data_IF_794493619866
#
_entry.id   IF_794493619866
#
_cell.length_a   1.000
_cell.length_b   1.000
_cell.length_c   1.000
_cell.angle_alpha   90.00
_cell.angle_beta   90.00
_cell.angle_gamma   90.00
#
_symmetry.space_group_name_H-M   'P 1'
#
loop_
_entity.id
_entity.type
_entity.pdbx_description
1 polymer ?
#
# COMPACT_ATOMS: atom_id res chain seq x y z
N UNK A 1 17.32 -15.49 11.11
CA UNK A 1 17.27 -14.52 10.05
C UNK A 1 15.53 -14.97 9.07
N UNK A 2 15.49 -16.08 8.98
CA UNK A 2 14.40 -16.58 8.08
C UNK A 2 12.79 -15.96 8.62
N UNK A 3 12.83 -15.92 10.11
CA UNK A 3 11.81 -15.72 10.58
C UNK A 3 11.14 -13.91 10.08
N UNK A 4 12.21 -13.19 10.05
CA UNK A 4 12.26 -11.83 9.52
C UNK A 4 12.24 -11.22 7.87
N UNK A 5 11.76 -12.22 7.12
CA UNK A 5 11.49 -11.98 6.12
C UNK A 5 10.02 -12.45 5.69
N UNK A 6 9.00 -13.32 6.21
CA UNK A 6 8.19 -13.83 6.00
C UNK A 6 7.24 -12.57 7.08
N UNK A 7 7.65 -11.83 7.96
CA UNK A 7 7.53 -10.61 8.74
C UNK A 7 7.54 -9.24 7.85
N UNK A 8 8.39 -9.35 6.85
CA UNK A 8 8.20 -8.04 5.81
C UNK A 8 6.93 -8.01 4.87
N UNK A 9 6.56 -9.08 4.61
CA UNK A 9 5.36 -9.24 3.65
C UNK A 9 3.98 -9.20 4.35
N UNK A 10 3.88 -9.22 5.46
CA UNK A 10 2.86 -9.58 6.44
C UNK A 10 2.95 -7.62 6.91
N UNK A 11 4.18 -6.94 7.36
CA UNK A 11 3.95 -5.55 7.32
C UNK A 11 3.52 -4.80 6.03
N UNK A 12 3.88 -5.35 4.97
CA UNK A 12 3.18 -4.67 3.67
C UNK A 12 1.68 -4.61 3.79
N UNK A 13 1.08 -5.97 4.06
CA UNK A 13 -0.11 -6.15 3.63
C UNK A 13 -0.97 -5.54 4.79
N UNK A 14 -0.60 -5.49 5.78
CA UNK A 14 -1.04 -4.54 6.86
C UNK A 14 -0.65 -3.42 6.63
N UNK A 15 0.07 -2.69 6.56
CA UNK A 15 0.59 -1.57 5.91
C UNK A 15 -0.22 -1.00 4.78
N UNK A 16 -0.78 -1.62 4.04
CA UNK A 16 -1.65 -0.96 2.45
C UNK A 16 -2.93 -1.46 3.33
N UNK A 17 -3.42 -2.19 3.85
CA UNK A 17 -4.54 -2.50 3.96
C UNK A 17 -5.33 -1.03 5.23
N UNK A 18 -3.83 -0.76 5.77
CA UNK A 18 -4.20 0.61 6.75
C UNK A 18 -4.34 1.71 5.93
N UNK A 19 -3.20 1.64 5.12
CA UNK A 19 -3.82 2.83 3.71
C UNK A 19 -5.02 3.01 3.16
N UNK A 20 -5.42 1.68 2.65
CA UNK A 20 -6.71 1.86 2.40
C UNK A 20 -7.86 2.34 3.00
N UNK A 21 -7.52 1.51 4.31
CA UNK A 21 -8.90 2.13 5.41
C UNK A 21 -8.82 3.24 5.63
N UNK A 22 -7.76 4.43 5.82
CA UNK A 22 -7.57 5.35 6.08
C UNK A 22 -8.35 6.29 4.66
N UNK A 23 -7.79 6.09 3.38
CA UNK A 23 -8.23 6.75 2.32
C UNK A 23 -10.01 6.68 2.32
N UNK A 24 -10.06 5.58 2.81
CA UNK A 24 -11.77 5.22 2.81
C UNK A 24 -12.94 6.04 3.71
N UNK A 25 -12.08 6.09 4.85
CA UNK A 25 -12.04 6.95 5.89
C UNK A 25 -12.27 8.21 5.81
N UNK A 26 -11.32 8.91 4.97
CA UNK A 26 -10.88 10.49 4.79
C UNK A 26 -12.58 10.78 4.43
N UNK A 27 -13.25 10.34 3.18
CA UNK A 27 -14.57 11.23 3.13
C UNK A 27 -15.65 10.65 3.97
N UNK A 28 -16.03 10.67 4.67
CA UNK A 28 -16.53 10.17 5.49
C UNK A 28 -16.33 10.99 6.88
N UNK A 29 -15.12 11.13 7.09
CA UNK A 29 -14.72 12.33 8.45
C UNK A 29 -14.90 14.00 7.81
N UNK A 30 -14.47 14.30 6.05
CA UNK A 30 -15.06 15.04 5.57
C UNK A 30 -16.71 15.22 5.70
N UNK A 31 -17.23 14.24 5.51
CA UNK A 31 -18.84 14.32 5.39
C UNK A 31 -19.67 14.82 6.91
N UNK A 32 -18.86 14.26 8.07
CA UNK A 32 -19.36 13.89 9.66
C UNK A 32 -18.75 15.70 10.02
N UNK A 33 -17.92 16.16 9.41
CA UNK A 33 -17.38 17.59 9.80
C UNK A 33 -18.73 18.73 8.94
N UNK A 34 -18.80 18.51 7.66
CA UNK A 34 -19.50 19.09 6.81
C UNK A 34 -20.93 19.84 7.68
N UNK A 35 -21.45 18.76 8.42
CA UNK A 35 -22.69 18.85 9.34
C UNK A 35 -22.55 19.52 10.69
N UNK A 36 -21.50 20.29 10.85
CA UNK A 36 -20.73 20.82 12.36
C UNK A 36 -20.75 22.03 12.06
N UNK A 37 -20.97 23.18 11.20
CA UNK A 37 -20.82 24.49 11.15
C UNK A 37 -20.09 24.95 10.78
N UNK A 38 -18.72 24.23 10.49
CA UNK A 38 -17.76 25.04 10.27
C UNK A 38 -17.14 25.12 8.75
N UNK A 39 -17.14 26.34 8.16
CA UNK A 39 -16.87 26.50 7.81
C UNK A 39 -15.36 26.29 6.85
N UNK A 40 -15.21 25.66 6.01
CA UNK A 40 -14.31 25.12 5.01
C UNK A 40 -12.58 24.88 5.84
N UNK A 41 -12.68 24.34 6.51
CA UNK A 41 -11.53 23.37 7.42
C UNK A 41 -11.06 22.01 6.57
N UNK A 42 -9.90 21.93 6.07
CA UNK A 42 -9.34 21.19 5.43
C UNK A 42 -8.87 20.25 6.38
N UNK A 43 -8.37 18.73 6.07
CA UNK A 43 -8.55 17.98 7.01
C UNK A 43 -7.36 18.53 7.49
N UNK A 44 -7.26 17.94 9.09
CA UNK A 44 -6.06 18.17 9.86
C UNK A 44 -4.99 17.99 9.31
N UNK A 45 -3.49 18.39 9.24
CA UNK A 45 -2.31 18.43 8.88
C UNK A 45 -1.75 16.96 9.07
N UNK A 46 -1.87 16.68 10.50
CA UNK A 46 -1.54 15.50 11.19
C UNK A 46 -1.91 13.98 10.43
N UNK A 47 -3.08 14.31 10.01
CA UNK A 47 -4.69 13.45 9.07
C UNK A 47 -3.80 13.34 7.69
N UNK A 48 -3.34 14.54 7.29
CA UNK A 48 -2.65 14.31 5.69
C UNK A 48 -0.87 13.59 5.52
N UNK A 49 -0.14 14.09 7.15
CA UNK A 49 0.96 13.38 7.29
C UNK A 49 1.05 11.64 7.31
N UNK A 50 -0.17 11.19 7.85
CA UNK A 50 -0.61 9.66 7.79
C UNK A 50 -0.38 9.13 6.35
N UNK A 51 -0.65 9.53 5.20
CA UNK A 51 -0.29 9.31 3.61
C UNK A 51 0.99 8.99 3.49
N UNK A 52 1.82 9.99 4.01
CA UNK A 52 3.49 10.16 4.01
C UNK A 52 3.71 8.67 4.26
N UNK A 53 3.55 8.53 5.85
CA UNK A 53 4.12 7.68 7.08
C UNK A 53 3.73 6.25 6.21
N UNK A 54 2.83 5.71 5.51
CA UNK A 54 2.18 4.77 4.87
C UNK A 54 3.34 4.90 3.51
N UNK A 55 3.17 5.04 2.71
CA UNK A 55 4.02 5.52 1.95
C UNK A 55 5.69 4.83 2.22
N UNK A 56 6.46 5.80 2.76
CA UNK A 56 7.17 5.14 3.24
C UNK A 56 7.48 3.64 3.88
N UNK A 57 6.34 3.24 4.90
CA UNK A 57 6.49 2.12 5.01
C UNK A 57 6.34 0.96 4.18
N UNK A 58 5.33 1.35 3.43
CA UNK A 58 5.09 0.43 2.20
C UNK A 58 6.70 0.74 1.11
N UNK A 59 7.08 1.78 0.67
CA UNK A 59 7.93 1.40 0.09
C UNK A 59 9.14 0.72 0.76
N UNK A 60 9.40 0.38 1.99
CA UNK A 60 10.45 -0.56 2.81
C UNK A 60 10.01 -1.74 2.55
N UNK A 61 8.33 -2.21 2.68
CA UNK A 61 8.06 -3.16 2.76
C UNK A 61 7.96 -3.75 1.09
N UNK A 62 7.71 -2.96 -0.08
CA UNK A 62 8.14 -3.77 -1.26
C UNK A 62 9.23 -3.82 -1.48
N UNK A 63 9.90 -3.11 -0.84
CA UNK A 63 11.67 -2.67 -1.38
C UNK A 63 12.37 -4.62 -0.63
N UNK A 64 12.04 -4.67 0.49
CA UNK A 64 12.27 -5.61 1.49
C UNK A 64 11.98 -6.70 0.81
N UNK A 65 10.62 -7.30 -0.07
CA UNK A 65 9.61 -8.31 -0.57
C UNK A 65 10.37 -8.91 -1.44
N UNK A 66 10.34 -7.44 -2.44
CA UNK A 66 11.76 -8.03 -3.66
C UNK A 66 12.91 -8.28 -3.58
N UNK A 67 13.46 -8.43 -2.78
CA UNK A 67 14.62 -9.19 -2.35
C UNK A 67 14.77 -10.59 -2.00
N UNK A 68 13.42 -10.74 -1.13
CA UNK A 68 12.92 -11.96 -0.74
C UNK A 68 12.50 -12.89 -1.95
N UNK A 69 11.39 -12.36 -2.55
CA UNK A 69 11.17 -13.00 -3.31
C UNK A 69 11.55 -13.72 -4.44
N UNK A 70 11.25 -15.24 -4.29
CA UNK A 70 11.46 -16.37 -5.55
C UNK A 70 11.24 -16.03 -6.78
N UNK A 71 9.67 -15.27 -6.95
CA UNK A 71 9.09 -15.09 -8.51
C UNK A 71 9.80 -13.70 -9.11
N UNK A 72 9.99 -14.22 -10.59
CA UNK A 72 10.43 -13.07 -11.35
C UNK A 72 9.62 -12.12 -11.65
N UNK A 73 8.25 -12.49 -11.47
CA UNK A 73 6.58 -11.84 -12.00
C UNK A 73 6.21 -11.46 -10.68
N UNK A 74 6.72 -10.98 -9.69
CA UNK A 74 6.41 -10.18 -8.48
C UNK A 74 7.22 -9.28 -8.48
N UNK A 75 8.08 -9.26 -8.80
CA UNK A 75 9.07 -8.05 -8.59
C UNK A 75 8.60 -6.78 -9.18
N UNK A 76 8.52 -6.94 -10.79
CA UNK A 76 7.80 -5.56 -10.97
C UNK A 76 6.35 -5.11 -10.69
N UNK A 77 5.47 -6.21 -10.38
CA UNK A 77 4.32 -5.89 -9.78
C UNK A 77 3.90 -4.87 -9.01
N UNK A 78 4.67 -5.63 -7.47
CA UNK A 78 5.22 -4.88 -6.41
C UNK A 78 5.55 -3.17 -6.94
N UNK A 79 6.60 -3.16 -7.71
CA UNK A 79 7.00 -1.58 -7.98
C UNK A 79 5.93 -0.86 -9.00
N UNK A 80 5.75 -1.72 -9.91
CA UNK A 80 4.81 -0.68 -10.44
C UNK A 80 3.19 -0.15 -9.35
N UNK A 81 3.09 -1.33 -9.00
CA UNK A 81 1.67 -1.14 -7.83
C UNK A 81 1.74 0.29 -7.02
N UNK A 82 3.58 0.01 -6.69
CA UNK A 82 3.78 1.46 -5.38
C UNK A 82 4.02 2.36 -6.44
N UNK A 83 4.17 2.41 -7.28
CA UNK A 83 4.56 3.61 -8.34
C UNK A 83 3.09 4.35 -8.36
N UNK A 84 2.11 3.65 -8.86
CA UNK A 84 1.17 4.16 -9.40
C UNK A 84 0.23 4.57 -7.55
N UNK A 85 0.12 4.11 -6.80
CA UNK A 85 -0.16 4.76 -5.39
C UNK A 85 1.02 5.96 -5.29
N UNK A 86 1.99 5.89 -5.23
CA UNK A 86 2.76 6.83 -5.03
C UNK A 86 1.93 8.31 -5.73
N UNK A 87 1.76 8.10 -7.26
CA UNK A 87 1.65 9.09 -7.92
C UNK A 87 0.27 9.37 -7.72
N UNK A 88 -0.57 9.03 -7.39
CA UNK A 88 -1.76 9.25 -7.19
C UNK A 88 -2.32 9.92 -5.87
N UNK A 89 -1.25 9.25 -4.95
CA UNK A 89 -1.50 10.11 -3.81
C UNK A 89 -0.64 11.63 -3.57
N UNK A 90 0.41 12.02 -4.32
CA UNK A 90 0.95 12.63 -4.97
C UNK A 90 -0.21 13.80 -6.14
N UNK A 91 -0.56 13.27 -6.71
CA UNK A 91 -1.38 14.00 -7.52
C UNK A 91 -2.80 14.29 -6.53
N UNK A 92 -3.24 13.77 -5.79
CA UNK A 92 -4.14 14.09 -4.75
C UNK A 92 -4.06 15.89 -3.94
N UNK A 93 -2.31 15.50 -3.72
CA UNK A 93 -1.86 16.63 -2.46
C UNK A 93 -1.55 18.08 -3.27
N UNK A 94 -1.58 17.75 -5.06
CA UNK A 94 -1.06 18.64 -5.82
C UNK A 94 -2.23 18.96 -6.45
N UNK A 95 -3.27 18.11 -6.65
CA UNK A 95 -4.49 18.62 -7.64
C UNK A 95 -4.03 18.98 -9.44
N UNK A 96 -2.76 18.19 -9.69
CA UNK A 96 -2.38 18.43 -10.88
C UNK A 96 -3.54 18.07 -11.89
N UNK A 97 -4.46 16.47 -11.87
CA UNK A 97 -5.59 16.00 -12.45
C UNK A 97 -5.98 15.72 -11.24
N UNK A 98 -7.64 15.92 -12.04
CA UNK A 98 -9.08 15.95 -11.44
C UNK A 98 -9.08 14.15 -11.60
N UNK A 99 -8.49 13.41 -10.63
CA UNK A 99 -8.28 11.85 -10.45
C UNK A 99 -9.61 11.65 -9.44
N UNK A 100 -10.80 11.14 -9.41
CA UNK A 100 -11.34 10.92 -8.36
C UNK A 100 -10.82 9.77 -7.20
N UNK A 101 -11.51 9.97 -5.80
CA UNK A 101 -10.43 9.51 -4.61
C UNK A 101 -10.50 7.96 -4.91
N UNK A 102 -11.39 7.50 -5.65
CA UNK A 102 -11.55 6.19 -5.59
C UNK A 102 -10.24 5.55 -6.79
N UNK A 103 -9.65 5.89 -6.75
CA UNK A 103 -8.47 5.92 -7.77
C UNK A 103 -7.25 4.92 -7.06
N UNK A 104 -7.01 5.70 -5.89
CA UNK A 104 -6.64 4.87 -4.70
C UNK A 104 -6.00 3.78 -4.14
N UNK A 105 -7.85 3.06 -4.24
CA UNK A 105 -8.59 1.80 -3.68
C UNK A 105 -7.25 0.56 -4.87
N UNK A 106 -7.52 0.94 -6.43
CA UNK A 106 -7.14 -0.44 -6.87
C UNK A 106 -5.92 -0.55 -6.29
N UNK A 107 -4.89 0.48 -6.88
CA UNK A 107 -3.52 0.56 -6.69
C UNK A 107 -3.01 -0.49 -5.21
N UNK A 108 -4.05 0.04 -3.74
CA UNK A 108 -3.82 -0.62 -2.84
C UNK A 108 -4.26 -1.71 -2.13
N UNK A 109 -5.58 -2.38 -3.14
CA UNK A 109 -6.18 -3.58 -3.01
C UNK A 109 -4.82 -4.49 -3.85
N UNK A 110 -4.35 -4.19 -5.01
CA UNK A 110 -3.44 -5.04 -5.65
C UNK A 110 -1.69 -5.19 -4.79
N UNK A 111 -1.51 -4.49 -4.16
CA UNK A 111 -0.22 -4.29 -3.10
C UNK A 111 -0.71 -5.06 -1.86
N UNK A 112 -1.89 -5.78 -1.51
CA UNK A 112 -2.38 -6.22 -0.17
C UNK A 112 -2.33 -7.67 -0.95
N UNK A 113 -2.77 -7.87 -1.71
CA UNK A 113 -2.72 -8.85 -2.77
C UNK A 113 -1.81 -9.65 -3.26
N UNK A 114 -0.76 -8.82 -3.55
CA UNK A 114 0.66 -9.21 -4.30
C UNK A 114 1.59 -9.28 -2.55
N UNK A 115 1.45 -8.57 -2.00
CA UNK A 115 2.08 -9.17 -0.52
C UNK A 115 1.57 -10.70 -0.07
N UNK A 116 0.41 -10.62 0.52
CA UNK A 116 -0.07 -12.06 0.58
C UNK A 116 -0.09 -13.09 -0.33
N UNK A 117 -0.10 -12.77 -1.62
CA UNK A 117 0.35 -13.68 -2.23
C UNK A 117 2.23 -14.26 -2.37
N UNK A 118 2.53 -13.16 -2.18
CA UNK A 118 4.40 -13.07 -1.93
C UNK A 118 4.54 -14.18 -0.75
N UNK A 119 4.12 -13.80 0.40
CA UNK A 119 3.99 -14.67 1.50
C UNK A 119 3.57 -15.07 1.39
N UNK A 120 2.86 -16.44 0.89
CA UNK A 120 1.99 -17.50 0.78
C UNK A 120 2.68 -18.13 -0.01
N UNK A 121 3.63 -18.07 -1.61
CA UNK A 121 3.72 -19.08 -2.44
C UNK A 121 5.10 -18.78 -2.83
N UNK A 122 5.93 -17.33 -2.60
CA UNK A 122 7.01 -16.77 -3.43
C UNK A 122 8.30 -16.70 -2.15
N UNK A 123 7.99 -16.79 -1.34
CA UNK A 123 9.08 -16.90 0.10
C UNK A 123 9.72 -18.74 -0.11
N UNK A 124 11.13 -17.97 -0.48
CA UNK A 124 11.89 -20.05 -0.82
C UNK A 124 12.02 -19.91 1.08
N UNK A 125 12.18 -20.96 1.27
CA UNK A 125 12.48 -21.19 2.72
C UNK A 125 13.24 -22.41 2.66
N UNK A 126 14.03 -22.22 2.83
CA UNK A 126 15.75 -23.31 2.85
C UNK A 126 15.09 -24.62 1.95
N UNK A 127 15.84 -25.29 0.97
CA UNK A 127 16.42 -26.05 0.34
C UNK A 127 14.71 -26.98 -0.21
N UNK A 128 13.78 -26.69 0.04
CA UNK A 128 12.76 -26.99 -0.84
C UNK A 128 11.69 -25.82 -1.65
N UNK A 129 12.36 -25.28 -2.30
CA UNK A 129 11.66 -23.89 -3.06
C UNK A 129 11.42 -24.57 -4.23
N UNK A 130 10.21 -24.69 -4.70
CA UNK A 130 9.42 -24.69 -6.25
C UNK A 130 9.54 -25.70 -7.14
N UNK A 131 9.30 -27.10 -6.10
CA UNK A 131 8.91 -28.30 -6.68
C UNK A 131 7.51 -28.16 -7.36
N UNK A 132 6.70 -27.12 -7.60
CA UNK A 132 5.63 -27.11 -8.09
C UNK A 132 5.68 -25.72 -9.52
N UNK A 133 6.73 -26.34 -9.96
CA UNK A 133 6.38 -25.54 -12.00
C UNK A 133 5.69 -26.61 -12.19
N UNK A 134 4.44 -26.99 -12.54
CA UNK A 134 3.29 -27.54 -13.74
C UNK A 134 2.11 -26.41 -14.06
#
# INVERSE_FOLDING_TARGET
MIVLKQKTDLIGAITSTLCLMHCIATPFIFIAQSSTMVCCESAPVWWRLIDYFFLVISFLAVYRSTQTTASYWIKPFLWLSWSVLFIIIMNEKRAWFPLGEQAIYFPALTLIVLHLYNKKYCQCNTTKCCTHER
#
